data_IF_981841387248
#
_entry.id   IF_981841387248
#
_cell.length_a   1.000
_cell.length_b   1.000
_cell.length_c   1.000
_cell.angle_alpha   90.00
_cell.angle_beta   90.00
_cell.angle_gamma   90.00
#
_symmetry.space_group_name_H-M   'P 1'
#
loop_
_entity.id
_entity.type
_entity.pdbx_description
1 polymer ?
#
# COMPACT_ATOMS: atom_id res chain seq x y z
N UNK A 1 25.85 -11.63 23.58
CA UNK A 1 24.34 -11.94 22.19
C UNK A 1 24.70 -12.96 21.84
N UNK A 2 23.29 -13.49 21.95
CA UNK A 2 23.62 -15.19 21.61
C UNK A 2 23.62 -15.51 20.45
N UNK A 3 22.77 -15.17 19.34
CA UNK A 3 23.37 -15.32 18.06
C UNK A 3 24.78 -14.93 17.21
N UNK A 4 25.05 -13.63 18.05
CA UNK A 4 26.62 -13.35 17.65
C UNK A 4 27.65 -14.09 18.06
N UNK A 5 27.22 -14.30 19.48
CA UNK A 5 28.12 -15.64 19.93
C UNK A 5 28.40 -16.81 19.28
N UNK A 6 27.26 -17.21 19.36
CA UNK A 6 26.81 -19.20 18.39
C UNK A 6 27.65 -18.62 17.12
N UNK A 7 27.56 -17.76 16.71
CA UNK A 7 28.40 -17.12 14.74
C UNK A 7 30.15 -17.28 15.35
N UNK A 8 30.49 -16.50 16.34
CA UNK A 8 31.77 -16.84 16.84
C UNK A 8 31.71 -18.25 17.09
N UNK A 9 31.32 -18.66 18.07
CA UNK A 9 32.24 -20.40 18.82
C UNK A 9 31.17 -21.05 17.69
N UNK A 10 30.62 -21.34 16.73
CA UNK A 10 30.68 -21.96 15.32
C UNK A 10 31.70 -21.67 14.21
N UNK A 11 32.37 -20.58 14.54
CA UNK A 11 33.03 -19.85 13.36
C UNK A 11 32.43 -19.89 12.06
N UNK A 12 31.00 -19.45 12.30
CA UNK A 12 30.21 -19.17 11.20
C UNK A 12 30.29 -17.53 10.11
N UNK A 13 30.50 -17.81 9.10
CA UNK A 13 30.38 -16.19 8.69
C UNK A 13 29.06 -15.62 8.11
N UNK A 14 28.81 -14.90 8.60
CA UNK A 14 27.48 -13.68 8.44
C UNK A 14 27.94 -12.93 7.49
N UNK A 15 26.72 -13.00 6.15
CA UNK A 15 26.68 -11.90 4.93
C UNK A 15 25.35 -11.22 5.69
N UNK A 16 25.39 -9.73 6.19
CA UNK A 16 24.02 -9.08 6.22
C UNK A 16 24.11 -8.50 4.66
N UNK A 17 23.12 -8.80 4.27
CA UNK A 17 22.38 -8.20 3.12
C UNK A 17 21.67 -6.60 3.24
N UNK A 18 21.28 -6.01 4.46
CA UNK A 18 20.76 -5.11 5.15
C UNK A 18 22.15 -3.85 4.34
N UNK A 19 23.42 -4.40 4.92
CA UNK A 19 24.53 -3.56 4.57
C UNK A 19 25.57 -4.09 3.51
N UNK A 20 24.96 -4.40 2.27
CA UNK A 20 25.62 -4.25 1.23
C UNK A 20 25.29 -2.81 0.41
N UNK A 21 26.05 -2.27 0.42
CA UNK A 21 26.28 -0.82 -0.17
C UNK A 21 27.10 -0.83 -1.36
N UNK A 22 26.63 -0.21 -2.53
CA UNK A 22 28.00 0.37 -3.33
C UNK A 22 28.88 0.95 -2.95
N UNK A 23 29.60 1.89 -3.60
CA UNK A 23 30.89 2.54 -3.76
C UNK A 23 29.93 4.50 -3.13
N UNK A 24 28.79 4.39 -3.66
CA UNK A 24 28.20 5.77 -2.59
C UNK A 24 27.62 5.80 -1.43
N UNK A 25 27.58 4.36 -1.31
CA UNK A 25 26.76 4.00 0.78
C UNK A 25 25.37 3.98 0.07
N UNK A 26 24.86 3.32 -1.39
CA UNK A 26 23.46 3.29 -1.62
C UNK A 26 23.14 1.73 -1.39
N UNK A 27 22.16 1.31 -0.62
CA UNK A 27 21.67 -0.05 -0.42
C UNK A 27 21.07 -0.87 -1.64
N UNK A 28 22.38 -2.00 -2.04
CA UNK A 28 22.40 -2.70 -3.51
C UNK A 28 20.89 -3.55 -3.40
N UNK A 29 20.24 -4.13 -2.15
CA UNK A 29 19.41 -5.27 -2.17
C UNK A 29 18.70 -3.80 -1.15
N UNK A 30 17.45 -3.79 -1.59
CA UNK A 30 15.91 -3.09 -1.55
C UNK A 30 14.80 -3.85 -1.54
N UNK A 31 13.90 -3.98 -0.91
CA UNK A 31 12.71 -4.18 -1.19
C UNK A 31 11.34 -2.99 -1.15
N UNK A 32 12.04 -1.82 -0.42
CA UNK A 32 10.97 -1.06 -0.09
C UNK A 32 9.79 -0.40 -1.24
N UNK A 33 10.15 -0.14 -2.35
CA UNK A 33 8.87 -0.80 -3.25
C UNK A 33 8.03 -1.68 -3.15
N UNK A 34 8.40 -2.68 -3.37
CA UNK A 34 7.37 -3.97 -3.35
C UNK A 34 6.54 -3.91 -1.74
N UNK A 35 7.15 -3.52 -0.96
CA UNK A 35 6.49 -3.48 0.55
C UNK A 35 5.59 -2.28 0.52
N UNK A 36 5.75 -1.10 0.06
CA UNK A 36 4.81 -0.37 -0.14
C UNK A 36 3.47 -0.43 -1.04
N UNK A 37 3.46 -1.31 -2.05
CA UNK A 37 2.63 -1.91 -3.11
C UNK A 37 1.80 -3.60 -2.61
N UNK A 38 2.87 -3.66 -1.39
CA UNK A 38 1.76 -5.10 -0.63
C UNK A 38 1.15 -4.03 0.89
N UNK A 39 1.85 -3.06 1.21
CA UNK A 39 1.10 -2.60 2.06
C UNK A 39 -0.12 -1.84 1.53
N UNK A 40 -0.42 -0.84 0.24
CA UNK A 40 -1.08 -0.56 -0.04
C UNK A 40 -2.46 -1.62 -0.25
N UNK A 41 -2.26 -2.89 -0.83
CA UNK A 41 -3.36 -3.38 -1.20
C UNK A 41 -3.60 -4.16 -0.14
N UNK A 42 -2.88 -4.55 1.07
CA UNK A 42 -4.03 -4.72 2.87
C UNK A 42 -4.62 -3.65 2.87
N UNK A 43 -4.05 -2.67 2.81
CA UNK A 43 -5.13 -1.43 3.94
C UNK A 43 -6.01 -1.50 2.88
N UNK A 44 -6.39 -1.43 1.40
CA UNK A 44 -7.15 -1.89 0.87
C UNK A 44 -8.30 -2.62 0.91
N UNK A 45 -7.81 -3.93 1.44
CA UNK A 45 -8.51 -5.18 1.41
C UNK A 45 -9.23 -4.81 2.58
N UNK A 46 -7.92 -4.68 3.75
CA UNK A 46 -8.96 -4.33 5.33
C UNK A 46 -9.30 -3.03 5.26
N UNK A 47 -9.24 -1.53 4.51
CA UNK A 47 -10.66 -1.02 4.78
C UNK A 47 -12.35 -1.50 3.67
N UNK A 48 -11.89 -2.52 3.04
CA UNK A 48 -13.01 -3.17 2.79
C UNK A 48 -13.52 -3.97 3.97
N UNK A 49 -12.77 -4.73 4.43
CA UNK A 49 -13.44 -5.67 5.70
C UNK A 49 -13.76 -4.63 6.79
N UNK A 50 -13.07 -3.02 7.11
CA UNK A 50 -13.47 -2.72 7.44
C UNK A 50 -15.22 -1.61 7.76
N UNK A 51 -15.62 -1.65 6.54
CA UNK A 51 -16.72 -1.10 5.92
C UNK A 51 -17.71 -2.30 6.19
N UNK A 52 -17.56 -3.19 5.75
CA UNK A 52 -18.01 -4.17 5.68
C UNK A 52 -19.13 -4.53 6.98
N UNK A 53 -17.73 -4.56 8.18
CA UNK A 53 -18.23 -4.10 9.91
C UNK A 53 -19.30 -3.50 10.19
N UNK A 54 -18.99 -2.35 9.50
CA UNK A 54 -19.57 -1.19 9.53
C UNK A 54 -21.36 -0.89 9.22
N UNK A 55 -21.73 -2.10 8.03
CA UNK A 55 -22.28 -2.50 7.44
C UNK A 55 -22.68 -2.22 5.96
N UNK A 56 -21.38 -1.59 5.74
CA UNK A 56 -21.70 -1.19 3.78
C UNK A 56 -21.07 -2.19 3.56
N UNK A 57 -21.49 -2.53 2.48
CA UNK A 57 -21.23 -3.18 1.08
C UNK A 57 -20.42 -2.07 -0.09
N UNK A 58 -19.17 -2.23 -0.36
CA UNK A 58 -17.95 -1.59 -0.98
C UNK A 58 -17.18 -2.23 -1.96
N UNK A 59 -17.16 -1.68 -2.90
CA UNK A 59 -16.23 -2.32 -3.96
C UNK A 59 -14.40 -2.94 -3.63
N UNK A 60 -14.22 -2.11 -2.00
CA UNK A 60 -13.05 -2.40 -1.84
C UNK A 60 -12.92 -4.22 -0.97
N UNK A 61 -14.15 -4.66 -0.99
CA UNK A 61 -14.61 -6.38 -0.47
C UNK A 61 -14.22 -7.20 -1.71
N UNK A 62 -13.90 -6.85 -2.64
CA UNK A 62 -13.53 -7.54 -3.80
C UNK A 62 -12.10 -7.94 -3.88
N UNK A 63 -11.36 -6.57 -3.00
CA UNK A 63 -9.82 -6.90 -3.47
C UNK A 63 -9.39 -7.73 -1.88
N UNK A 64 -8.92 -9.10 -2.31
CA UNK A 64 -8.29 -9.96 -1.55
C UNK A 64 -6.87 -9.49 -0.62
N UNK A 65 -6.30 -9.42 0.32
CA UNK A 65 -5.20 -9.97 0.94
C UNK A 65 -4.32 -9.62 -0.03
N UNK A 66 -2.33 -9.41 -0.13
CA UNK A 66 -1.53 -9.42 -0.90
C UNK A 66 -1.00 -10.78 -1.08
N UNK A 67 -1.07 -11.97 -0.41
CA UNK A 67 -0.61 -13.20 -0.07
C UNK A 67 -1.09 -13.92 -0.78
N UNK A 68 -2.64 -13.58 -1.72
CA UNK A 68 -3.51 -14.07 -2.40
C UNK A 68 -3.21 -13.93 -3.76
N UNK A 69 -2.68 -13.37 -4.31
CA UNK A 69 -2.30 -12.62 -5.38
C UNK A 69 -0.99 -13.32 -5.86
N UNK A 70 -0.41 -13.69 -7.09
CA UNK A 70 0.48 -14.43 -7.09
C UNK A 70 1.43 -13.46 -7.99
N UNK A 71 1.30 -12.27 -8.79
CA UNK A 71 2.16 -11.17 -8.88
C UNK A 71 1.57 -10.40 -8.68
N UNK A 72 2.12 -9.18 -8.83
CA UNK A 72 1.62 -7.13 -8.63
C UNK A 72 0.42 -7.38 -9.49
N UNK A 73 0.69 -7.92 -11.05
CA UNK A 73 -0.08 -7.23 -12.03
C UNK A 73 -1.37 -7.93 -11.76
N UNK A 74 -1.65 -8.74 -11.41
CA UNK A 74 -2.89 -9.57 -10.76
C UNK A 74 -3.65 -8.96 -9.72
N UNK A 75 -2.55 -8.37 -8.95
CA UNK A 75 -3.52 -7.29 -7.38
C UNK A 75 -3.49 -6.15 -8.05
N UNK A 76 -2.85 -5.81 -8.96
CA UNK A 76 -3.40 -4.21 -10.03
C UNK A 76 -4.39 -4.31 -11.03
N UNK A 77 -5.08 -5.73 -11.37
CA UNK A 77 -6.19 -6.10 -12.30
C UNK A 77 -6.99 -5.74 -10.92
N UNK A 78 -7.15 -6.71 -9.90
CA UNK A 78 -8.23 -6.69 -8.76
C UNK A 78 -8.76 -5.14 -8.30
N UNK A 79 -7.60 -4.30 -8.47
CA UNK A 79 -7.70 -2.81 -7.41
C UNK A 79 -8.26 -2.12 -8.87
N UNK A 80 -7.76 -2.32 -10.27
CA UNK A 80 -8.53 -1.47 -11.31
C UNK A 80 -9.84 -1.72 -11.54
N UNK A 81 -10.71 -3.21 -11.36
CA UNK A 81 -11.88 -3.69 -11.18
C UNK A 81 -12.52 -2.82 -10.59
N UNK A 82 -11.95 -2.65 -9.11
CA UNK A 82 -12.65 -2.07 -8.18
C UNK A 82 -12.81 -0.53 -8.44
N UNK A 83 -11.75 0.16 -8.95
CA UNK A 83 -11.50 1.27 -9.01
C UNK A 83 -13.01 1.51 -10.37
N UNK A 84 -12.87 0.87 -11.40
CA UNK A 84 -14.04 1.22 -12.16
C UNK A 84 -15.58 1.09 -11.57
N UNK A 85 -15.63 0.04 -10.75
CA UNK A 85 -16.99 0.22 -9.86
C UNK A 85 -17.26 1.09 -9.34
N UNK A 86 -15.98 1.83 -8.38
CA UNK A 86 -16.05 3.42 -7.85
C UNK A 86 -16.35 4.28 -8.53
N UNK A 87 -16.12 3.99 -9.89
CA UNK A 87 -16.29 5.34 -11.06
C UNK A 87 -17.86 5.23 -11.78
N UNK A 88 -18.92 3.94 -11.39
CA UNK A 88 -19.96 3.78 -11.56
C UNK A 88 -20.89 3.94 -10.60
N UNK A 89 -19.68 4.64 -9.80
CA UNK A 89 -20.85 5.30 -8.42
C UNK A 89 -21.43 3.77 -7.60
N UNK A 90 -20.88 2.91 -7.41
CA UNK A 90 -21.47 2.21 -6.78
C UNK A 90 -20.53 1.86 -4.75
N UNK A 91 -20.20 3.13 -4.95
CA UNK A 91 -19.61 3.45 -3.26
C UNK A 91 -21.02 4.07 -2.76
N UNK A 92 -21.26 3.27 -1.61
CA UNK A 92 -22.46 3.91 -0.59
C UNK A 92 -22.40 5.74 -0.15
N UNK A 93 -23.21 6.24 -0.58
CA UNK A 93 -23.33 7.75 -0.21
C UNK A 93 -22.55 8.08 0.82
N UNK A 94 -22.90 7.28 2.05
CA UNK A 94 -22.74 7.64 3.82
C UNK A 94 -20.86 7.79 3.58
N UNK A 95 -20.19 7.14 3.26
CA UNK A 95 -19.01 6.77 3.20
C UNK A 95 -18.10 8.39 2.76
N UNK A 96 -18.62 9.14 1.73
CA UNK A 96 -18.18 10.12 1.11
C UNK A 96 -16.89 9.93 0.75
N UNK A 97 -16.34 10.64 0.41
CA UNK A 97 -14.94 10.75 -0.48
C UNK A 97 -13.91 10.39 0.69
N UNK A 98 -13.00 8.87 0.54
CA UNK A 98 -11.61 8.97 1.46
C UNK A 98 -10.38 9.48 0.86
N UNK A 99 -9.41 9.73 2.31
CA UNK A 99 -8.51 10.42 1.79
C UNK A 99 -7.38 9.93 2.55
N UNK A 100 -5.74 9.31 1.47
CA UNK A 100 -4.90 8.91 1.58
C UNK A 100 -4.16 10.05 1.71
N UNK A 101 -3.54 9.68 2.60
CA UNK A 101 -1.83 11.21 2.79
C UNK A 101 -0.88 9.72 2.88
N UNK A 102 0.03 10.19 1.83
CA UNK A 102 1.12 9.83 1.86
C UNK A 102 2.82 10.33 2.31
N UNK A 103 3.23 9.44 3.27
CA UNK A 103 4.45 10.57 4.01
C UNK A 103 5.42 10.05 3.79
N UNK A 104 6.65 10.80 3.46
CA UNK A 104 8.19 10.31 3.00
C UNK A 104 8.08 10.11 1.16
N UNK A 105 9.40 10.16 1.20
CA UNK A 105 9.48 10.25 -0.79
C UNK A 105 10.41 9.35 -0.93
N UNK A 106 11.05 8.09 -0.16
CA UNK A 106 11.51 6.92 -0.36
C UNK A 106 10.80 5.85 -1.28
N UNK A 107 11.35 4.73 -1.54
CA UNK A 107 10.76 3.61 -2.35
C UNK A 107 9.36 3.64 -2.04
N UNK A 108 9.07 2.96 -0.57
CA UNK A 108 8.20 2.46 -0.39
C UNK A 108 6.40 3.38 -0.40
N UNK A 109 6.63 4.70 0.23
CA UNK A 109 5.45 5.69 -0.39
C UNK A 109 5.24 5.85 -1.76
N UNK A 110 6.25 5.96 -2.66
CA UNK A 110 6.22 5.56 -4.17
C UNK A 110 5.49 4.21 -5.12
N UNK A 111 5.74 2.94 -3.92
CA UNK A 111 5.09 1.90 -4.36
C UNK A 111 3.82 1.72 -4.01
N UNK A 112 3.25 2.62 -2.54
CA UNK A 112 1.93 2.34 -2.24
C UNK A 112 1.48 3.13 -3.47
N UNK A 113 1.74 4.85 -3.63
CA UNK A 113 0.94 5.19 -4.86
C UNK A 113 0.71 4.82 -6.34
N UNK A 114 1.32 3.95 -6.65
CA UNK A 114 1.39 3.36 -7.90
C UNK A 114 0.05 2.20 -7.95
N UNK A 115 -0.29 1.75 -6.35
CA UNK A 115 -1.31 0.96 -6.60
C UNK A 115 -2.76 2.01 -6.82
N UNK A 116 -2.58 2.92 -5.62
CA UNK A 116 -3.45 4.26 -5.62
C UNK A 116 -3.99 4.55 -6.95
N UNK A 117 -2.81 4.81 -8.04
CA UNK A 117 -3.06 4.94 -9.18
C UNK A 117 -4.29 4.60 -10.14
N UNK A 118 -4.75 3.28 -9.69
CA UNK A 118 -5.68 2.60 -10.53
C UNK A 118 -7.11 2.64 -9.89
N UNK A 119 -6.67 3.23 -8.75
CA UNK A 119 -8.53 4.00 -8.17
C UNK A 119 -8.32 5.32 -8.96
N UNK A 120 -9.82 6.18 -8.95
CA UNK A 120 -10.53 7.44 -9.05
C UNK A 120 -10.10 7.95 -8.07
N UNK A 121 -9.12 9.01 -8.55
CA UNK A 121 -8.27 9.37 -7.01
C UNK A 121 -8.18 11.51 -7.97
N UNK A 122 -8.13 11.86 -6.99
CA UNK A 122 -7.50 13.54 -7.06
C UNK A 122 -6.36 13.97 -6.22
N UNK A 123 -5.51 14.41 -6.43
CA UNK A 123 -4.34 15.04 -5.96
C UNK A 123 -4.80 16.00 -5.47
N UNK A 124 -5.16 16.58 -4.04
CA UNK A 124 -5.37 17.57 -3.23
C UNK A 124 -3.95 18.51 -2.50
N UNK A 125 -3.66 19.46 -2.90
CA UNK A 125 -3.32 20.63 -1.76
C UNK A 125 -3.36 20.58 -0.78
N UNK A 126 -2.30 20.09 -0.10
CA UNK A 126 -2.58 21.08 1.67
C UNK A 126 -3.61 21.58 2.24
N UNK A 127 -3.59 22.83 1.15
CA UNK A 127 -4.31 24.23 1.24
C UNK A 127 -5.64 23.79 0.70
N UNK A 128 -5.61 23.42 0.13
CA UNK A 128 -7.02 23.18 -0.73
C UNK A 128 -7.73 22.11 0.29
N UNK A 129 -7.27 21.44 1.39
CA UNK A 129 -7.76 20.50 2.25
C UNK A 129 -9.09 21.15 3.18
N UNK A 130 -8.75 22.52 3.27
CA UNK A 130 -9.42 22.98 4.35
C UNK A 130 -10.98 23.40 3.56
N UNK A 131 -11.00 23.89 2.69
CA UNK A 131 -11.73 24.02 1.06
C UNK A 131 -12.71 22.90 0.70
N UNK A 132 -12.16 21.51 0.78
CA UNK A 132 -13.04 20.48 0.40
C UNK A 132 -14.00 20.51 1.05
N UNK A 133 -15.21 20.62 0.30
CA UNK A 133 -17.17 20.28 0.79
C UNK A 133 -16.67 18.70 0.69
N UNK A 134 -17.28 17.88 1.50
CA UNK A 134 -17.29 16.51 1.79
C UNK A 134 -18.77 16.71 0.89
N UNK A 135 -18.05 15.65 -0.68
CA UNK A 135 -19.48 15.64 -1.95
C UNK A 135 -20.38 15.23 -1.25
N UNK A 136 -21.60 15.77 -0.36
CA UNK A 136 -22.48 15.08 -0.45
C UNK A 136 -23.48 16.06 -1.60
N UNK A 137 -23.77 14.58 -2.01
CA UNK A 137 -24.48 14.40 -3.31
C UNK A 137 -25.81 13.44 -3.19
#
# INVERSE_FOLDING_TARGET
MPLLDAILENNIRLLDYERMCDRQGQHVVAFGKYTGVACMINILNGLGLCLLILGHHTPFMHIGPTHNYRNTEMARQSIRDTGYEISLGMMPKSIGSLMFIFTGTGNVPQGAQEIVQELPHEYVSVKALKNLKLLNK
#
